data_IF_405876066039
#
_entry.id   IF_405876066039
#
_cell.length_a   1.000
_cell.length_b   1.000
_cell.length_c   1.000
_cell.angle_alpha   90.00
_cell.angle_beta   90.00
_cell.angle_gamma   90.00
#
_symmetry.space_group_name_H-M   'P 1'
#
loop_
_entity.id
_entity.type
_entity.pdbx_description
1 polymer ?
#
# COMPACT_ATOMS: atom_id res chain seq x y z
N UNK A 1 -26.80 0.06 3.60
CA UNK A 1 -24.91 0.37 3.66
C UNK A 1 -24.85 -1.01 2.51
N UNK A 2 -25.04 -0.81 1.06
CA UNK A 2 -24.61 -1.82 0.10
C UNK A 2 -23.42 -2.08 -0.06
N UNK A 3 -22.99 -3.27 0.91
CA UNK A 3 -21.41 -3.36 1.54
C UNK A 3 -20.68 -4.15 0.24
N UNK A 4 -21.37 -4.64 -0.98
CA UNK A 4 -20.79 -5.01 -1.96
C UNK A 4 -20.17 -3.99 -3.26
N UNK A 5 -21.52 -2.79 -3.43
CA UNK A 5 -20.78 -1.58 -3.90
C UNK A 5 -20.16 -0.67 -3.28
N UNK A 6 -20.00 -0.62 -1.67
CA UNK A 6 -18.86 0.14 -1.28
C UNK A 6 -17.83 -0.47 -1.83
N UNK A 7 -17.58 -2.22 -1.02
CA UNK A 7 -16.64 -2.66 -1.60
C UNK A 7 -15.72 -2.61 -2.77
N UNK A 8 -16.69 -2.95 -4.12
CA UNK A 8 -16.25 -3.18 -5.39
C UNK A 8 -16.06 -1.91 -5.79
N UNK A 9 -16.96 -1.21 -6.02
CA UNK A 9 -17.27 -0.01 -6.90
C UNK A 9 -16.54 1.42 -6.19
N UNK A 10 -17.12 1.52 -5.13
CA UNK A 10 -17.00 2.64 -3.83
C UNK A 10 -17.16 3.77 -4.58
N UNK A 11 -18.70 4.17 -4.99
CA UNK A 11 -18.59 5.42 -5.52
C UNK A 11 -18.17 6.47 -5.10
N UNK A 12 -18.74 6.81 -4.18
CA UNK A 12 -18.46 7.66 -2.62
C UNK A 12 -16.83 7.74 -2.26
N UNK A 13 -15.98 7.02 -2.62
CA UNK A 13 -14.82 7.20 -2.86
C UNK A 13 -13.96 8.05 -4.03
N UNK A 14 -14.76 7.40 -4.90
CA UNK A 14 -14.11 8.72 -6.70
C UNK A 14 -14.80 9.81 -6.85
N UNK A 15 -15.99 10.09 -6.04
CA UNK A 15 -17.08 10.97 -6.22
C UNK A 15 -16.95 12.38 -4.69
N UNK A 16 -17.17 11.60 -3.85
CA UNK A 16 -17.21 12.31 -2.17
C UNK A 16 -16.33 12.25 -1.32
N UNK A 17 -14.97 11.98 -1.39
CA UNK A 17 -13.61 11.56 -0.39
C UNK A 17 -13.77 10.90 0.77
N UNK A 18 -14.87 10.12 0.09
CA UNK A 18 -15.10 8.71 1.23
C UNK A 18 -14.02 7.60 1.17
N UNK A 19 -13.36 7.64 2.64
CA UNK A 19 -12.29 6.60 2.53
C UNK A 19 -12.33 5.21 2.99
N UNK A 20 -13.45 5.30 3.41
CA UNK A 20 -14.28 3.68 3.60
C UNK A 20 -13.94 2.87 2.54
N UNK A 21 -13.19 1.44 2.85
CA UNK A 21 -12.24 0.41 2.07
C UNK A 21 -11.90 1.28 0.27
N UNK A 22 -11.29 2.25 0.68
CA UNK A 22 -10.85 2.94 -0.50
C UNK A 22 -10.14 2.13 -1.52
N UNK A 23 -9.19 1.53 -0.66
CA UNK A 23 -8.43 0.74 -1.18
C UNK A 23 -8.69 -0.42 -2.32
N UNK A 24 -9.76 -0.96 -2.16
CA UNK A 24 -9.86 -2.41 -3.12
C UNK A 24 -10.21 -1.67 -4.05
N UNK A 25 -11.34 -0.82 -4.75
CA UNK A 25 -11.06 0.35 -5.79
C UNK A 25 -10.16 0.63 -6.10
N UNK A 26 -9.34 1.16 -5.54
CA UNK A 26 -7.75 1.87 -6.12
C UNK A 26 -6.84 0.60 -6.45
N UNK A 27 -6.86 -0.55 -5.78
CA UNK A 27 -6.15 -1.31 -6.07
C UNK A 27 -6.50 -2.35 -7.26
N UNK A 28 -7.88 -2.72 -7.70
CA UNK A 28 -8.81 -2.75 -8.73
C UNK A 28 -8.29 -2.13 -9.96
N UNK A 29 -8.43 -0.96 -9.62
CA UNK A 29 -8.29 0.10 -10.87
C UNK A 29 -6.61 0.03 -11.63
N UNK A 30 -5.62 0.05 -10.30
CA UNK A 30 -4.01 -0.70 -10.82
C UNK A 30 -4.03 -1.80 -11.18
N UNK A 31 -4.76 -2.38 -10.98
CA UNK A 31 -4.49 -3.78 -11.64
C UNK A 31 -4.74 -4.17 -13.18
N UNK A 32 -6.33 -2.94 -13.67
CA UNK A 32 -6.81 -2.89 -14.49
C UNK A 32 -5.49 -2.32 -15.64
N UNK A 33 -4.98 -1.60 -14.82
CA UNK A 33 -3.47 -0.61 -16.00
C UNK A 33 -2.30 -1.38 -16.03
N UNK A 34 -2.10 -2.56 -14.81
CA UNK A 34 -0.48 -3.28 -14.75
C UNK A 34 -0.67 -4.34 -16.03
N UNK A 35 -1.37 -5.26 -16.61
CA UNK A 35 -1.13 -5.74 -17.62
C UNK A 35 -0.48 -4.74 -19.05
N UNK A 36 -1.05 -3.38 -18.92
CA UNK A 36 -1.09 -2.87 -20.28
C UNK A 36 0.80 -2.02 -20.11
N UNK A 37 0.79 -1.51 -18.77
CA UNK A 37 2.15 -0.99 -18.76
C UNK A 37 2.92 -2.41 -18.89
N UNK A 38 3.03 -3.50 -17.98
CA UNK A 38 4.07 -4.28 -18.47
C UNK A 38 4.50 -4.44 -19.76
N UNK A 39 3.20 -4.57 -20.49
CA UNK A 39 3.62 -4.45 -22.07
C UNK A 39 4.22 -3.58 -22.77
N UNK A 40 4.05 -2.71 -22.32
CA UNK A 40 4.71 -1.06 -22.09
C UNK A 40 5.99 -1.60 -22.30
N UNK A 41 6.60 -1.50 -21.36
CA UNK A 41 7.82 -1.06 -21.11
C UNK A 41 8.76 -2.67 -20.84
N UNK A 42 8.06 -3.62 -21.57
CA UNK A 42 8.56 -4.75 -22.44
C UNK A 42 8.90 -4.24 -23.84
N UNK A 43 8.13 -3.60 -24.34
CA UNK A 43 8.24 -2.88 -25.82
C UNK A 43 9.29 -2.03 -26.23
N UNK A 44 9.17 -0.96 -25.05
CA UNK A 44 9.57 0.08 -24.97
C UNK A 44 10.54 0.37 -23.78
N UNK A 45 11.57 0.18 -23.33
CA UNK A 45 12.33 0.55 -21.87
C UNK A 45 12.14 1.77 -21.57
N UNK A 46 12.21 2.74 -22.18
CA UNK A 46 11.93 3.93 -21.96
C UNK A 46 10.55 4.78 -21.14
N UNK A 47 9.69 3.65 -21.63
CA UNK A 47 8.22 3.54 -20.18
C UNK A 47 8.72 3.43 -19.02
N UNK A 48 9.69 2.88 -18.27
CA UNK A 48 10.31 2.68 -16.91
C UNK A 48 10.37 4.23 -16.07
N UNK A 49 10.60 5.46 -16.79
CA UNK A 49 10.81 7.01 -16.10
C UNK A 49 8.90 7.07 -16.65
N UNK A 50 8.11 6.52 -16.52
CA UNK A 50 7.10 7.07 -16.35
C UNK A 50 6.58 7.34 -14.83
N UNK A 51 6.48 6.56 -13.79
CA UNK A 51 6.47 6.89 -12.61
C UNK A 51 6.89 8.16 -12.47
N UNK A 52 7.87 8.71 -12.59
CA UNK A 52 8.43 10.34 -12.62
C UNK A 52 7.97 11.40 -13.00
N UNK A 53 6.77 11.19 -14.00
CA UNK A 53 5.66 12.05 -14.39
C UNK A 53 4.15 11.70 -14.06
N UNK A 54 4.11 10.71 -12.98
CA UNK A 54 3.28 10.24 -12.30
C UNK A 54 3.01 11.10 -10.65
N UNK A 55 4.35 11.02 -10.75
CA UNK A 55 4.95 11.93 -9.60
C UNK A 55 4.65 13.78 -9.82
N UNK A 56 5.31 13.99 -10.72
CA UNK A 56 4.36 15.65 -11.69
C UNK A 56 3.32 15.30 -11.16
N UNK A 57 2.25 14.62 -11.92
CA UNK A 57 1.20 14.69 -11.10
C UNK A 57 0.56 14.70 -10.06
N UNK A 58 1.10 14.08 -9.69
CA UNK A 58 0.59 14.40 -8.30
C UNK A 58 0.80 15.76 -7.49
N UNK A 59 2.15 16.55 -7.92
CA UNK A 59 2.38 17.53 -8.01
C UNK A 59 1.64 18.89 -8.46
N UNK A 60 0.62 18.72 -9.78
CA UNK A 60 0.18 19.19 -10.37
C UNK A 60 -1.84 19.32 -9.72
N UNK A 61 -1.66 17.94 -9.45
CA UNK A 61 -3.01 17.35 -8.54
C UNK A 61 -2.90 18.29 -7.18
N UNK A 62 -1.90 18.95 -6.71
CA UNK A 62 -2.16 19.52 -5.35
C UNK A 62 -2.18 20.85 -5.62
N UNK A 63 -1.02 21.66 -6.86
CA UNK A 63 -1.04 22.72 -6.87
C UNK A 63 -1.61 23.25 -8.00
N UNK A 64 -2.37 22.93 -9.07
CA UNK A 64 -2.98 23.51 -10.23
C UNK A 64 -4.46 23.28 -9.95
N UNK A 65 -5.06 24.67 -9.71
CA UNK A 65 -6.15 25.29 -8.79
C UNK A 65 -7.80 23.91 -10.03
N UNK A 66 -8.01 24.20 -11.27
CA UNK A 66 -8.64 23.49 -12.13
C UNK A 66 -8.58 22.02 -11.64
N UNK A 67 -7.45 21.62 -11.64
CA UNK A 67 -7.04 19.98 -11.47
C UNK A 67 -7.41 19.98 -10.30
N UNK A 68 -6.88 20.40 -8.83
CA UNK A 68 -7.12 20.31 -7.43
C UNK A 68 -8.87 19.88 -7.53
N UNK A 69 -9.25 20.83 -7.67
CA UNK A 69 -11.06 21.08 -8.16
C UNK A 69 -11.52 19.67 -8.80
N UNK A 70 -10.81 18.95 -9.27
CA UNK A 70 -11.77 18.21 -10.14
C UNK A 70 -10.95 17.20 -9.95
N UNK A 71 -10.02 16.45 -9.37
CA UNK A 71 -9.26 15.25 -9.01
C UNK A 71 -8.39 14.96 -7.22
N UNK A 72 -8.87 16.36 -6.89
CA UNK A 72 -7.71 16.64 -5.36
C UNK A 72 -8.27 15.65 -4.34
N UNK A 73 -9.83 15.42 -4.55
CA UNK A 73 -10.27 14.38 -3.59
C UNK A 73 -9.96 12.95 -3.39
N UNK A 74 -9.49 12.75 -4.45
CA UNK A 74 -8.66 11.41 -4.27
C UNK A 74 -7.10 11.17 -4.40
N UNK A 75 -6.83 12.34 -3.77
CA UNK A 75 -5.34 12.50 -3.73
C UNK A 75 -4.74 11.31 -3.10
N UNK A 76 -5.12 10.23 -2.19
CA UNK A 76 -4.69 9.00 -1.48
C UNK A 76 -4.45 8.10 -2.89
N UNK A 77 -5.27 8.23 -3.46
CA UNK A 77 -5.12 7.09 -4.90
C UNK A 77 -4.09 7.79 -5.77
N UNK A 78 -3.77 8.92 -5.98
CA UNK A 78 -2.72 9.60 -6.85
C UNK A 78 -1.33 9.29 -6.56
N UNK A 79 -1.29 9.34 -5.02
CA UNK A 79 -0.20 9.01 -4.23
C UNK A 79 0.45 7.75 -4.23
N UNK A 80 -0.75 7.14 -4.39
CA UNK A 80 -0.41 4.97 -4.68
C UNK A 80 -0.25 5.06 -5.87
N UNK A 81 0.04 6.00 -7.16
CA UNK A 81 -0.10 5.30 -8.64
C UNK A 81 1.65 5.08 -8.67
N UNK A 82 2.87 6.20 -8.36
CA UNK A 82 4.10 5.87 -8.61
C UNK A 82 4.48 4.64 -8.14
N UNK A 83 3.99 4.35 -6.70
CA UNK A 83 4.58 3.55 -5.71
C UNK A 83 4.32 1.88 -6.74
N UNK A 84 2.90 2.34 -7.27
CA UNK A 84 2.70 1.01 -7.65
C UNK A 84 3.61 0.67 -9.16
N UNK A 85 3.57 1.56 -9.67
CA UNK A 85 4.08 1.01 -11.11
C UNK A 85 5.77 0.86 -11.04
N UNK A 86 6.39 1.81 -9.74
CA UNK A 86 7.77 1.37 -9.44
C UNK A 86 7.76 0.21 -8.90
N UNK A 87 7.04 -0.81 -8.29
CA UNK A 87 6.97 -1.82 -7.90
C UNK A 87 6.82 -2.81 -8.92
N UNK A 88 6.52 -2.27 -10.48
CA UNK A 88 6.42 -3.09 -11.69
C UNK A 88 7.52 -3.49 -11.93
N UNK A 89 8.26 -2.02 -12.04
CA UNK A 89 9.42 -1.84 -12.39
C UNK A 89 10.78 -2.67 -11.98
N UNK A 90 10.61 -2.65 -10.94
CA UNK A 90 11.53 -3.45 -9.56
C UNK A 90 11.28 -5.17 -9.62
N UNK A 91 10.11 -5.87 -10.29
CA UNK A 91 9.43 -7.08 -10.45
C UNK A 91 10.38 -7.99 -11.26
N UNK A 92 11.22 -7.23 -12.12
CA UNK A 92 12.50 -7.76 -12.49
C UNK A 92 13.50 -8.34 -12.03
N UNK A 93 13.81 -7.60 -11.16
CA UNK A 93 15.62 -7.35 -10.94
C UNK A 93 15.10 -8.42 -9.09
N UNK A 94 13.79 -8.14 -8.52
CA UNK A 94 13.29 -9.25 -7.25
C UNK A 94 13.05 -10.72 -8.21
N UNK A 95 12.63 -11.26 -9.20
CA UNK A 95 12.72 -12.45 -9.96
C UNK A 95 14.17 -12.61 -10.38
N UNK A 96 15.03 -11.55 -10.70
CA UNK A 96 16.03 -12.32 -10.96
C UNK A 96 17.39 -12.32 -9.71
N UNK A 97 16.55 -12.38 -8.46
CA UNK A 97 16.72 -12.64 -6.96
C UNK A 97 18.52 -11.50 -6.93
N UNK A 98 18.74 -10.22 -7.57
CA UNK A 98 19.57 -9.60 -7.85
C UNK A 98 20.11 -9.06 -6.46
N UNK A 99 20.92 -9.27 -5.83
CA UNK A 99 21.06 -8.46 -4.08
C UNK A 99 22.12 -7.40 -4.33
N UNK A 100 21.06 -6.36 -3.50
CA UNK A 100 22.20 -5.60 -3.09
C UNK A 100 23.54 -5.36 -1.90
N UNK A 101 24.49 -5.09 -2.34
CA UNK A 101 25.92 -5.24 -1.91
C UNK A 101 26.86 -4.11 -1.74
N UNK A 102 27.61 -4.13 -1.04
CA UNK A 102 28.50 -2.95 -0.79
C UNK A 102 27.92 -1.62 -0.68
N UNK A 103 28.59 -0.40 -1.26
CA UNK A 103 27.92 0.67 -1.49
C UNK A 103 26.47 1.12 -1.94
N UNK A 104 25.85 0.28 -2.83
CA UNK A 104 23.93 0.03 -2.77
C UNK A 104 23.10 -0.36 -1.63
N UNK A 105 23.67 -1.09 -0.82
CA UNK A 105 23.28 -1.06 0.17
C UNK A 105 23.26 0.15 1.34
N UNK A 106 24.53 0.70 1.72
CA UNK A 106 24.42 2.11 2.44
C UNK A 106 24.01 3.10 1.98
N UNK A 107 23.95 3.31 0.62
CA UNK A 107 22.91 3.97 -0.12
C UNK A 107 21.63 4.25 0.07
N UNK A 108 20.96 2.69 0.74
CA UNK A 108 19.53 2.19 1.04
C UNK A 108 19.19 2.29 2.52
N UNK A 109 20.25 2.30 2.87
CA UNK A 109 20.14 2.45 4.57
C UNK A 109 20.06 4.02 4.90
N UNK A 110 20.92 4.67 4.12
CA UNK A 110 21.01 6.10 4.27
C UNK A 110 19.46 6.71 3.58
N UNK A 111 18.70 6.42 2.44
CA UNK A 111 17.62 6.72 2.00
C UNK A 111 16.67 6.20 2.84
N UNK A 112 16.44 5.31 3.34
CA UNK A 112 15.53 4.61 4.57
C UNK A 112 15.15 5.62 5.78
N UNK A 113 16.80 5.77 5.92
CA UNK A 113 17.23 6.58 7.39
C UNK A 113 16.56 8.15 7.41
N UNK A 114 16.92 8.65 6.37
CA UNK A 114 16.37 9.82 5.65
C UNK A 114 14.72 10.15 5.54
N UNK A 115 14.35 9.06 4.62
CA UNK A 115 13.13 9.20 4.35
C UNK A 115 11.86 8.80 5.72
N UNK A 116 12.27 7.82 6.80
CA UNK A 116 11.67 7.27 7.71
C UNK A 116 12.24 8.35 9.30
N UNK A 117 12.97 9.22 8.97
CA UNK A 117 13.28 9.81 10.21
C UNK A 117 12.71 11.33 9.85
N UNK A 118 12.43 11.81 8.09
CA UNK A 118 11.65 12.77 8.29
C UNK A 118 10.19 12.43 8.06
N UNK A 119 9.96 11.08 8.03
CA UNK A 119 8.37 11.00 7.90
C UNK A 119 7.89 11.52 9.69
N UNK A 120 8.73 10.40 10.17
CA UNK A 120 8.30 10.59 12.15
C UNK A 120 8.56 12.32 12.07
N UNK A 121 9.37 13.01 11.77
CA UNK A 121 9.45 14.54 12.11
C UNK A 121 8.27 15.27 11.88
N UNK A 122 7.86 15.37 10.71
CA UNK A 122 6.65 15.49 10.15
C UNK A 122 5.32 15.37 10.89
N UNK A 123 5.33 13.79 11.39
CA UNK A 123 4.31 13.27 12.07
C UNK A 123 4.18 14.10 13.76
N UNK A 124 5.55 14.03 14.61
CA UNK A 124 5.05 14.17 15.53
C UNK A 124 5.83 15.53 15.74
N UNK A 125 6.55 16.08 15.23
CA UNK A 125 7.07 17.59 15.66
C UNK A 125 6.26 18.59 15.04
N UNK A 126 6.15 18.38 13.56
CA UNK A 126 5.62 19.21 12.64
C UNK A 126 4.07 19.37 12.42
N UNK A 127 3.66 18.79 12.92
CA UNK A 127 2.08 17.91 12.96
C UNK A 127 0.84 18.92 12.45
N UNK A 128 0.29 18.55 11.22
CA UNK A 128 -0.65 20.30 10.96
C UNK A 128 0.32 21.21 9.89
N UNK A 129 2.01 21.61 10.16
CA UNK A 129 2.33 22.72 9.47
C UNK A 129 2.22 22.58 8.30
N UNK A 130 2.28 21.49 7.56
CA UNK A 130 2.83 20.99 6.49
C UNK A 130 1.46 20.21 5.77
N UNK A 131 0.98 20.90 4.53
CA UNK A 131 -0.24 20.00 3.91
C UNK A 131 -0.03 18.32 3.75
N UNK A 132 -0.89 17.10 3.95
CA UNK A 132 -0.98 16.39 4.16
C UNK A 132 -0.02 15.78 2.93
N UNK A 133 -0.22 16.31 2.20
CA UNK A 133 0.60 16.07 0.16
C UNK A 133 1.93 15.80 0.80
N UNK A 134 2.70 16.52 1.22
CA UNK A 134 4.02 16.84 1.54
C UNK A 134 4.78 15.25 2.19
N UNK A 135 3.89 14.91 3.49
CA UNK A 135 3.56 13.38 4.04
C UNK A 135 3.65 12.26 2.84
N UNK A 136 2.67 12.58 2.19
CA UNK A 136 1.72 11.06 0.87
C UNK A 136 3.33 11.17 -0.07
N UNK A 137 4.01 12.03 -0.27
CA UNK A 137 5.05 12.78 -1.11
C UNK A 137 6.13 12.04 -0.82
N UNK A 138 6.40 12.06 0.71
CA UNK A 138 7.57 11.05 1.19
C UNK A 138 7.28 9.67 1.55
N UNK A 139 5.84 9.33 1.30
CA UNK A 139 6.12 7.65 1.30
C UNK A 139 6.31 6.96 0.10
N UNK A 140 6.54 7.92 -1.03
CA UNK A 140 6.94 7.03 -2.01
C UNK A 140 8.49 6.82 -1.73
N UNK A 141 9.18 7.56 -1.90
CA UNK A 141 10.75 7.24 -1.66
C UNK A 141 10.39 5.95 -0.30
N UNK A 142 10.36 6.61 0.99
CA UNK A 142 9.66 6.00 2.02
C UNK A 142 9.97 4.29 1.60
N UNK A 143 8.61 4.35 0.72
CA UNK A 143 7.91 2.88 0.54
C UNK A 143 8.76 1.93 -0.06
N UNK A 144 9.57 2.90 -1.53
CA UNK A 144 10.58 1.53 -1.65
C UNK A 144 11.87 1.09 -1.39
N UNK A 145 12.12 2.23 -0.59
CA UNK A 145 13.37 2.05 -0.05
C UNK A 145 13.24 1.16 1.44
N UNK A 146 11.72 0.98 1.80
CA UNK A 146 11.90 0.42 3.00
C UNK A 146 11.25 -1.96 2.15
N UNK A 147 10.80 -1.50 1.53
CA UNK A 147 10.53 -2.75 0.26
C UNK A 147 11.92 -3.47 -0.09
N UNK A 148 12.73 -2.92 -0.77
CA UNK A 148 13.95 -3.14 -0.93
C UNK A 148 14.83 -3.45 0.51
N UNK A 149 14.78 -2.83 1.37
CA UNK A 149 15.47 -2.74 2.38
C UNK A 149 14.60 -4.78 2.85
N UNK A 150 13.59 -4.66 3.38
CA UNK A 150 12.54 -5.55 3.58
C UNK A 150 13.15 -6.85 3.17
N UNK A 151 13.13 -7.11 1.53
CA UNK A 151 13.67 -7.76 0.68
C UNK A 151 14.71 -8.44 1.03
N UNK A 152 15.78 -7.22 1.42
CA UNK A 152 17.23 -7.78 1.72
C UNK A 152 16.90 -8.52 2.81
N UNK A 153 16.70 -8.42 4.33
CA UNK A 153 16.38 -9.03 5.27
C UNK A 153 15.87 -9.97 5.12
N UNK A 154 14.36 -10.52 4.74
CA UNK A 154 13.77 -11.39 4.38
C UNK A 154 14.44 -13.03 3.85
N UNK A 155 15.56 -12.68 2.74
CA UNK A 155 16.52 -13.75 2.58
C UNK A 155 18.00 -14.05 3.45
N UNK A 156 17.89 -13.56 3.85
CA UNK A 156 18.63 -14.10 4.89
C UNK A 156 18.03 -14.53 6.56
N UNK A 157 16.62 -14.68 6.96
CA UNK A 157 15.68 -14.86 7.58
C UNK A 157 15.16 -16.40 7.91
N UNK A 158 15.54 -17.34 8.92
CA UNK A 158 15.11 -18.53 9.02
C UNK A 158 14.11 -18.47 7.91
N UNK A 159 13.24 -20.04 7.72
CA UNK A 159 12.20 -20.15 6.42
C UNK A 159 11.24 -20.30 7.82
N UNK A 160 11.39 -20.69 8.98
CA UNK A 160 10.00 -20.44 9.75
C UNK A 160 9.59 -18.95 9.42
N UNK A 161 10.14 -17.93 9.68
CA UNK A 161 10.07 -16.48 9.59
C UNK A 161 9.15 -16.41 8.51
N UNK A 162 9.98 -17.06 7.33
CA UNK A 162 8.97 -16.56 5.81
C UNK A 162 7.64 -16.89 5.91
N UNK A 163 7.70 -18.00 6.28
CA UNK A 163 6.29 -19.54 6.38
C UNK A 163 5.37 -18.67 6.90
N UNK A 164 5.36 -17.78 8.14
CA UNK A 164 4.75 -17.13 9.04
C UNK A 164 4.48 -15.90 8.31
N UNK A 165 5.37 -15.08 7.62
CA UNK A 165 5.06 -13.85 7.18
C UNK A 165 4.22 -14.35 5.62
N UNK A 166 4.60 -15.15 4.98
CA UNK A 166 3.96 -15.34 3.99
C UNK A 166 2.91 -15.73 4.20
N UNK A 167 1.86 -16.96 5.01
CA UNK A 167 0.60 -16.67 5.76
C UNK A 167 -0.36 -15.50 6.09
N UNK A 168 0.51 -14.88 6.43
CA UNK A 168 0.03 -13.22 6.64
C UNK A 168 -0.44 -12.69 5.69
N UNK A 169 0.90 -12.46 4.76
CA UNK A 169 1.14 -12.02 3.55
C UNK A 169 -0.75 -12.56 2.38
N UNK A 170 -0.68 -13.40 2.50
CA UNK A 170 -1.54 -14.49 1.74
C UNK A 170 -3.48 -13.68 2.16
N UNK A 171 -3.19 -13.48 4.10
CA UNK A 171 -4.12 -12.89 4.26
C UNK A 171 -4.46 -11.44 4.20
N UNK A 172 -3.87 -10.92 3.68
CA UNK A 172 -3.58 -9.52 3.64
C UNK A 172 -4.96 -8.39 3.10
N UNK A 173 -5.41 -9.10 2.07
CA UNK A 173 -6.61 -8.29 1.79
C UNK A 173 -7.97 -8.51 2.47
N UNK A 174 -8.04 -10.05 3.41
CA UNK A 174 -8.99 -10.46 3.96
C UNK A 174 -9.07 -9.42 5.86
N UNK A 175 -7.40 -9.32 5.55
CA UNK A 175 -6.94 -8.70 7.23
C UNK A 175 -7.67 -7.06 6.80
N UNK A 176 -7.28 -6.53 5.70
CA UNK A 176 -7.29 -4.86 5.45
C UNK A 176 -8.89 -5.03 5.82
N UNK A 177 -9.84 -6.19 5.20
CA UNK A 177 -11.26 -5.70 5.28
C UNK A 177 -12.46 -6.10 6.51
N UNK A 178 -11.32 -6.39 6.95
CA UNK A 178 -12.14 -7.06 8.39
C UNK A 178 -11.39 -6.33 9.78
N UNK A 179 -10.12 -5.84 10.05
CA UNK A 179 -9.26 -5.10 10.76
C UNK A 179 -10.37 -4.13 11.27
N UNK A 180 -10.44 -2.93 10.24
CA UNK A 180 -10.85 -2.02 11.05
C UNK A 180 -12.46 -1.75 11.45
N UNK A 181 -13.19 -2.33 10.31
CA UNK A 181 -14.87 -1.92 10.24
C UNK A 181 -15.31 -3.28 11.35
N UNK A 182 -14.75 -4.49 11.21
CA UNK A 182 -15.16 -5.41 12.35
C UNK A 182 -14.77 -6.30 13.35
N UNK A 183 -13.70 -5.32 13.73
CA UNK A 183 -13.19 -5.65 15.28
C UNK A 183 -12.40 -4.51 15.59
N UNK A 184 -11.56 -3.47 15.20
CA UNK A 184 -11.05 -2.46 15.44
C UNK A 184 -12.04 -1.16 16.42
N UNK A 185 -13.03 -1.08 15.82
CA UNK A 185 -14.04 -0.12 15.86
C UNK A 185 -15.05 -0.84 16.96
N UNK A 186 -15.03 -2.21 17.53
CA UNK A 186 -15.76 -2.89 18.30
C UNK A 186 -14.63 -2.68 19.63
N UNK A 187 -13.37 -3.15 19.37
CA UNK A 187 -12.51 -2.92 20.50
C UNK A 187 -12.14 -1.62 20.97
N UNK A 188 -12.04 -0.47 20.11
CA UNK A 188 -11.90 0.93 20.49
C UNK A 188 -12.95 1.30 21.59
N UNK A 189 -13.63 1.16 22.28
CA UNK A 189 -14.41 1.71 23.62
C UNK A 189 -13.96 0.96 24.75
N UNK A 190 -13.65 -0.01 24.66
CA UNK A 190 -12.98 -0.41 26.03
C UNK A 190 -11.53 0.57 26.41
N UNK A 191 -11.11 1.07 25.58
CA UNK A 191 -9.80 1.82 25.86
C UNK A 191 -8.93 1.07 26.53
N UNK A 192 -8.59 0.02 26.41
CA UNK A 192 -7.30 -0.95 26.57
C UNK A 192 -6.14 -0.76 26.20
N UNK A 193 -5.79 0.21 26.15
CA UNK A 193 -4.42 0.76 25.84
C UNK A 193 -3.47 0.21 24.40
N UNK A 194 -3.00 1.24 23.55
CA UNK A 194 -2.31 0.56 22.26
C UNK A 194 -1.83 -0.88 22.06
N UNK A 195 -0.64 -1.48 23.52
CA UNK A 195 -0.41 -2.44 22.91
C UNK A 195 -1.74 -3.96 23.05
N UNK A 196 -2.92 -3.61 24.18
CA UNK A 196 -3.18 -4.78 24.24
C UNK A 196 -4.31 -4.65 23.17
N UNK A 197 -5.02 -3.30 22.96
CA UNK A 197 -5.55 -3.22 21.16
C UNK A 197 -5.01 -3.87 20.03
N UNK A 198 -3.99 -3.91 20.23
CA UNK A 198 -2.85 -4.50 18.97
C UNK A 198 -3.35 -5.82 19.32
N UNK A 199 -2.58 -6.10 19.93
CA UNK A 199 -2.48 -7.89 20.29
C UNK A 199 -4.02 -8.61 19.78
N UNK A 200 -5.06 -7.93 20.43
CA UNK A 200 -6.42 -8.36 20.59
C UNK A 200 -6.60 -8.56 18.78
N UNK A 201 -6.89 -7.36 18.40
CA UNK A 201 -7.43 -6.82 16.68
C UNK A 201 -6.29 -8.11 16.08
N UNK A 202 -5.28 -8.28 16.11
CA UNK A 202 -4.36 -9.18 15.70
C UNK A 202 -4.82 -10.51 15.95
N UNK A 203 -5.50 -10.95 17.01
CA UNK A 203 -5.96 -12.10 17.45
C UNK A 203 -7.02 -12.42 16.91
N UNK A 204 -7.70 -11.57 16.82
CA UNK A 204 -9.37 -11.92 15.97
C UNK A 204 -9.25 -11.54 14.86
N UNK A 205 -8.65 -10.76 14.53
CA UNK A 205 -8.42 -10.34 12.83
C UNK A 205 -7.88 -11.98 11.96
N UNK A 206 -6.97 -12.11 12.28
CA UNK A 206 -6.16 -13.46 11.42
C UNK A 206 -7.14 -14.68 11.43
N UNK A 207 -7.45 -15.39 12.54
CA UNK A 207 -8.60 -16.44 12.32
C UNK A 207 -10.05 -16.07 11.41
N UNK A 208 -10.23 -14.89 11.56
CA UNK A 208 -11.49 -14.36 10.74
C UNK A 208 -11.23 -14.51 8.96
N UNK A 209 -9.89 -13.44 8.95
CA UNK A 209 -9.28 -13.93 7.74
C UNK A 209 -9.01 -14.96 7.04
N UNK A 210 -8.48 -15.74 7.36
CA UNK A 210 -8.22 -17.17 6.87
C UNK A 210 -9.58 -17.77 7.13
N UNK A 211 -10.86 -17.81 8.29
CA UNK A 211 -12.06 -18.60 7.31
C UNK A 211 -12.90 -17.71 6.66
N UNK A 212 -12.35 -16.37 5.93
CA UNK A 212 -13.29 -16.00 5.36
C UNK A 212 -12.52 -16.15 3.88
N UNK A 213 -11.70 -16.18 3.91
CA UNK A 213 -10.37 -16.81 2.42
C UNK A 213 -10.66 -18.16 2.81
N UNK A 214 -10.73 -18.78 3.35
CA UNK A 214 -11.09 -20.66 2.96
C UNK A 214 -12.49 -20.81 2.52
N UNK A 215 -13.65 -20.14 2.92
CA UNK A 215 -14.93 -19.86 2.56
C UNK A 215 -14.79 -19.51 1.30
N UNK A 216 -14.22 -18.37 1.10
CA UNK A 216 -14.00 -17.73 -0.75
C UNK A 216 -13.81 -18.96 -1.60
N UNK A 217 -12.47 -19.65 -1.50
CA UNK A 217 -12.16 -20.26 -1.50
C UNK A 217 -12.76 -21.81 -2.32
N UNK A 218 -13.91 -21.99 -0.80
CA UNK A 218 -14.73 -23.51 -1.15
C UNK A 218 -15.61 -22.61 -2.31
N UNK A 219 -16.21 -21.65 -1.88
CA UNK A 219 -17.12 -20.86 -2.89
C UNK A 219 -17.10 -20.97 -4.39
N UNK A 220 -15.68 -20.49 -4.63
CA UNK A 220 -15.35 -20.41 -5.95
C UNK A 220 -14.63 -21.97 -6.64
N UNK A 221 -14.82 -22.90 -5.92
CA UNK A 221 -14.23 -23.74 -6.59
C UNK A 221 -15.53 -24.62 -6.84
N UNK A 222 -16.42 -24.47 -6.31
CA UNK A 222 -17.90 -25.19 -6.65
C UNK A 222 -18.47 -24.26 -7.83
N UNK A 223 -18.34 -23.36 -8.37
CA UNK A 223 -18.25 -22.49 -9.59
C UNK A 223 -17.52 -22.81 -10.58
N UNK A 224 -16.44 -23.87 -10.68
CA UNK A 224 -15.82 -24.03 -11.66
C UNK A 224 -16.51 -25.82 -11.69
#
# INVERSE_FOLDING_TARGET
IDLIGDVTVNWDFWLHDELTFWYVPAIMMLYLFAPHYMRLITRHPVYRWLPLLMVVWCVMVQWVLPIHRAVGHIEIFWSRVPIFFIGINMGRSVKEQRTLEGSALWLLLLAFAMTFGTSVYLEQVSHGRFPLFVERMLYIPFTVTGILLLNYIFRRMPQCVNRCLRFVGVLSLEVYLLHVQFVLLHIEPYRLGYWLTFLLTVAITLPLAWLLQTTLNYATRKIK
#
